data_IF_208579848189
#
_entry.id   IF_208579848189
#
_cell.length_a   1.000
_cell.length_b   1.000
_cell.length_c   1.000
_cell.angle_alpha   90.00
_cell.angle_beta   90.00
_cell.angle_gamma   90.00
#
_symmetry.space_group_name_H-M   'P 1'
#
loop_
_entity.id
_entity.type
_entity.pdbx_description
1 polymer ?
#
# COMPACT_ATOMS: atom_id res chain seq x y z
N UNK A 1 2.34 -5.85 -15.93
CA UNK A 1 2.56 -7.18 -14.83
C UNK A 1 1.56 -7.91 -14.95
N UNK A 2 1.51 -8.95 -14.98
CA UNK A 2 0.52 -9.93 -14.33
C UNK A 2 0.05 -10.13 -13.26
N UNK A 3 -1.33 -9.85 -12.50
CA UNK A 3 -1.44 -9.51 -11.22
C UNK A 3 -1.16 -10.78 -10.50
N UNK A 4 -1.57 -12.34 -10.67
CA UNK A 4 -1.08 -13.19 -10.19
C UNK A 4 -0.03 -13.30 -9.63
N UNK A 5 1.57 -12.45 -10.36
CA UNK A 5 2.51 -12.12 -9.41
C UNK A 5 2.70 -11.43 -9.16
N UNK A 6 1.43 -11.27 -8.32
CA UNK A 6 1.16 -9.79 -6.78
C UNK A 6 1.26 -10.15 -6.21
N UNK A 7 1.24 -9.78 -4.77
CA UNK A 7 0.66 -9.75 -3.46
C UNK A 7 0.48 -8.31 -3.05
N UNK A 8 -0.63 -7.87 -2.91
CA UNK A 8 -1.14 -7.50 -1.61
C UNK A 8 -0.56 -6.83 -0.36
N UNK A 9 0.47 -6.17 0.12
CA UNK A 9 0.72 -6.42 1.58
C UNK A 9 0.24 -5.05 2.69
N UNK A 10 -0.50 -5.26 3.76
CA UNK A 10 -0.49 -3.65 4.17
C UNK A 10 0.13 -4.20 5.86
N UNK A 11 1.29 -3.13 6.20
CA UNK A 11 1.25 -3.17 7.39
C UNK A 11 1.11 -1.80 8.28
N UNK A 12 0.73 -2.22 9.47
CA UNK A 12 -0.07 -1.47 10.48
C UNK A 12 0.49 -0.89 11.83
N UNK A 13 1.24 -0.26 12.35
CA UNK A 13 1.70 0.30 13.77
C UNK A 13 0.54 -0.32 14.60
N UNK A 14 0.83 -0.96 15.68
CA UNK A 14 -0.15 -1.33 16.86
C UNK A 14 -0.61 0.09 17.46
N UNK A 15 0.44 0.99 17.92
CA UNK A 15 0.39 2.19 18.32
C UNK A 15 0.05 2.94 17.61
N UNK A 16 -0.38 4.65 17.68
CA UNK A 16 -0.38 5.87 16.99
C UNK A 16 1.29 6.61 16.44
N UNK A 17 2.10 5.79 15.72
CA UNK A 17 3.16 5.65 14.86
C UNK A 17 2.94 7.04 14.06
N UNK A 18 3.89 8.25 14.45
CA UNK A 18 3.82 9.53 13.48
C UNK A 18 4.92 9.66 13.53
N UNK A 19 5.59 9.46 13.78
CA UNK A 19 7.20 9.57 13.59
C UNK A 19 7.59 9.19 11.86
N UNK A 20 8.04 9.93 11.20
CA UNK A 20 8.53 9.60 9.50
C UNK A 20 10.03 8.77 9.23
N UNK A 21 10.87 9.38 10.19
CA UNK A 21 12.28 8.67 10.51
C UNK A 21 12.06 7.54 10.46
N UNK A 22 11.29 6.85 11.51
CA UNK A 22 10.89 5.81 12.07
C UNK A 22 10.40 5.32 11.22
N UNK A 23 9.57 5.36 10.46
CA UNK A 23 8.71 4.57 9.40
C UNK A 23 9.52 3.94 8.28
N UNK A 24 10.32 4.84 7.28
CA UNK A 24 11.21 4.53 6.52
C UNK A 24 12.28 3.32 7.06
N UNK A 25 12.93 4.11 8.64
CA UNK A 25 13.67 2.25 9.02
C UNK A 25 13.10 1.32 9.28
N UNK A 26 11.94 1.24 9.70
CA UNK A 26 11.25 0.05 9.98
C UNK A 26 10.89 -0.32 8.79
N UNK A 27 10.00 0.17 7.54
CA UNK A 27 10.09 -0.28 6.29
C UNK A 27 11.65 -1.33 5.87
N UNK A 28 12.44 -0.21 5.72
CA UNK A 28 13.49 -0.58 5.09
C UNK A 28 14.11 -1.76 6.07
N UNK A 29 13.95 -2.21 7.20
CA UNK A 29 14.18 -3.48 7.85
C UNK A 29 13.18 -4.80 7.90
N UNK A 30 12.10 -4.34 7.56
CA UNK A 30 10.87 -5.01 7.56
C UNK A 30 11.58 -5.83 5.90
N UNK A 31 11.76 -4.75 4.84
CA UNK A 31 11.96 -5.28 3.58
C UNK A 31 13.27 -6.40 3.76
N UNK A 32 14.53 -6.28 4.22
CA UNK A 32 15.67 -6.66 4.34
C UNK A 32 15.14 -7.98 5.19
N UNK A 33 14.08 -8.02 6.14
CA UNK A 33 13.38 -9.68 6.53
C UNK A 33 12.82 -10.15 5.56
N UNK A 34 12.19 -9.87 4.97
CA UNK A 34 11.33 -10.29 3.54
C UNK A 34 12.17 -11.20 2.50
N UNK A 35 13.19 -9.82 1.82
CA UNK A 35 13.98 -10.40 1.24
C UNK A 35 14.79 -11.21 1.28
N UNK A 36 14.75 -11.59 2.68
CA UNK A 36 15.24 -12.85 3.33
C UNK A 36 15.29 -14.21 3.27
N UNK A 37 13.49 -13.83 3.97
CA UNK A 37 12.66 -14.63 3.89
C UNK A 37 12.44 -15.66 2.42
N UNK A 38 12.42 -14.53 1.77
CA UNK A 38 11.96 -15.07 0.02
C UNK A 38 13.50 -15.93 -0.42
N UNK A 39 14.54 -15.59 -0.58
CA UNK A 39 15.55 -16.39 -0.41
C UNK A 39 15.89 -17.47 0.10
N UNK A 40 15.31 -17.43 1.56
CA UNK A 40 15.54 -19.04 2.06
C UNK A 40 14.45 -19.74 1.65
N UNK A 41 13.39 -19.64 1.19
CA UNK A 41 12.16 -20.38 0.62
C UNK A 41 12.37 -20.70 -0.94
N UNK A 42 13.60 -19.88 -1.72
CA UNK A 42 13.43 -19.87 -3.36
C UNK A 42 12.45 -19.46 -4.08
N UNK A 43 12.20 -17.99 -3.29
CA UNK A 43 11.15 -17.35 -4.22
C UNK A 43 11.99 -16.37 -5.22
N UNK A 44 13.33 -16.56 -4.77
CA UNK A 44 14.51 -15.51 -5.34
C UNK A 44 13.92 -13.67 -4.98
N UNK A 45 13.93 -13.17 -5.63
CA UNK A 45 14.21 -11.47 -5.30
C UNK A 45 12.75 -11.22 -5.85
N UNK A 46 12.05 -10.13 -4.63
CA UNK A 46 10.81 -9.85 -5.11
C UNK A 46 11.08 -8.71 -5.47
N UNK A 47 10.50 -7.51 -6.62
CA UNK A 47 10.51 -6.12 -6.59
C UNK A 47 9.77 -5.66 -5.62
N UNK A 48 9.58 -4.41 -5.26
CA UNK A 48 8.56 -3.75 -4.71
C UNK A 48 8.23 -2.45 -5.04
N UNK A 49 6.79 -2.01 -4.80
CA UNK A 49 6.49 -0.31 -4.86
C UNK A 49 5.87 -0.24 -3.21
N UNK A 50 6.15 0.43 -2.15
CA UNK A 50 5.45 0.92 -1.33
C UNK A 50 4.92 2.06 -1.06
N UNK A 51 3.80 2.60 -0.95
CA UNK A 51 3.12 3.89 -0.57
C UNK A 51 3.20 3.76 0.99
N UNK A 52 3.64 4.91 1.42
CA UNK A 52 3.12 5.78 3.17
C UNK A 52 2.00 6.31 2.86
N UNK A 53 0.85 6.32 4.02
CA UNK A 53 -0.28 6.64 4.02
C UNK A 53 -0.59 6.83 5.18
N UNK A 54 -0.48 8.45 5.82
CA UNK A 54 -1.04 8.79 7.10
C UNK A 54 -2.51 8.69 6.79
N UNK A 55 -2.94 8.18 8.14
CA UNK A 55 -4.16 8.21 8.72
C UNK A 55 -4.79 9.34 9.19
N UNK A 56 -6.15 9.73 9.23
CA UNK A 56 -6.81 10.69 10.00
C UNK A 56 -6.10 11.12 11.29
N UNK A 57 -6.10 10.16 12.30
CA UNK A 57 -5.14 10.61 13.41
C UNK A 57 -3.95 10.61 13.20
N UNK A 58 -3.03 10.36 12.18
CA UNK A 58 -1.73 10.94 11.89
C UNK A 58 -1.08 9.76 12.02
N UNK A 59 -1.66 8.26 12.03
CA UNK A 59 -0.52 7.20 11.98
C UNK A 59 -0.40 7.09 10.85
N UNK A 60 0.47 6.11 10.77
CA UNK A 60 1.22 5.81 9.48
C UNK A 60 0.96 4.11 8.78
N UNK A 61 0.96 3.99 7.40
CA UNK A 61 0.58 2.81 7.21
C UNK A 61 1.39 2.74 6.06
N UNK A 62 1.60 1.37 5.77
CA UNK A 62 2.50 0.89 4.58
C UNK A 62 1.19 0.08 3.46
N UNK A 63 1.05 0.59 2.34
CA UNK A 63 0.85 -0.43 1.90
C UNK A 63 1.84 -0.83 0.10
N UNK A 64 2.29 -2.13 0.22
CA UNK A 64 3.16 -2.84 -0.59
C UNK A 64 2.69 -3.54 -1.89
N UNK A 65 3.10 -3.42 -3.25
CA UNK A 65 3.25 -4.82 -3.72
C UNK A 65 4.62 -5.04 -3.50
N UNK A 66 4.36 -6.56 -4.03
CA UNK A 66 5.46 -7.58 -3.79
C UNK A 66 5.02 -7.79 -5.40
N UNK A 67 6.20 -7.89 -6.48
CA UNK A 67 5.92 -8.24 -7.66
C UNK A 67 7.33 -9.64 -7.98
N UNK A 68 6.70 -10.79 -7.99
CA UNK A 68 7.44 -11.68 -8.41
C UNK A 68 7.87 -12.37 -10.12
N UNK A 69 8.17 -11.24 -11.17
CA UNK A 69 7.88 -11.57 -12.36
C UNK A 69 8.73 -12.72 -12.39
N UNK A 70 9.61 -13.01 -11.68
CA UNK A 70 10.31 -14.42 -12.12
C UNK A 70 9.96 -15.72 -11.68
N UNK A 71 8.81 -15.93 -11.17
CA UNK A 71 7.78 -17.12 -10.72
C UNK A 71 6.60 -17.21 -11.69
N UNK A 72 6.17 -17.75 -11.94
CA UNK A 72 4.57 -18.05 -12.70
C UNK A 72 3.92 -17.98 -11.85
N UNK A 73 3.79 -17.59 -10.66
CA UNK A 73 2.77 -17.12 -10.00
C UNK A 73 3.39 -16.71 -8.59
N UNK A 74 3.05 -15.45 -8.02
CA UNK A 74 3.44 -14.97 -6.36
C UNK A 74 2.77 -16.01 -5.47
N UNK A 75 3.74 -16.55 -4.77
CA UNK A 75 4.38 -17.80 -3.42
C UNK A 75 2.77 -17.04 -2.66
N UNK A 76 2.33 -18.25 -2.09
CA UNK A 76 1.42 -18.02 -0.76
C UNK A 76 2.50 -18.10 0.86
N UNK A 77 1.93 -16.46 1.19
CA UNK A 77 2.92 -16.35 2.34
C UNK A 77 1.64 -16.19 3.18
N UNK A 78 1.80 -16.88 4.45
CA UNK A 78 0.92 -16.60 5.80
C UNK A 78 1.01 -15.22 6.52
N UNK A 79 -0.26 -14.91 6.98
CA UNK A 79 -0.36 -13.42 7.97
C UNK A 79 0.89 -13.41 9.10
N UNK A 80 0.59 -14.52 9.76
CA UNK A 80 1.66 -15.10 10.51
C UNK A 80 3.12 -14.37 10.32
N UNK A 81 3.28 -15.57 9.59
CA UNK A 81 4.95 -15.08 9.08
C UNK A 81 5.21 -13.50 8.62
N UNK A 82 4.96 -12.67 8.13
CA UNK A 82 4.68 -11.37 7.95
C UNK A 82 4.37 -10.47 8.66
N UNK A 83 3.56 -10.98 9.59
CA UNK A 83 3.62 -10.53 11.46
C UNK A 83 4.73 -10.42 12.02
N UNK A 84 5.37 -11.81 11.98
CA UNK A 84 6.40 -11.92 12.96
C UNK A 84 7.59 -11.03 12.27
N UNK A 85 7.89 -11.04 10.76
CA UNK A 85 8.58 -10.61 10.08
C UNK A 85 8.36 -8.86 10.36
N UNK A 86 7.26 -8.39 10.07
CA UNK A 86 6.75 -6.51 10.78
C UNK A 86 7.34 -6.47 11.72
N UNK A 87 6.78 -7.02 12.84
CA UNK A 87 6.99 -6.98 14.44
C UNK A 87 6.36 -5.51 15.33
N UNK A 88 5.98 -5.15 14.24
CA UNK A 88 5.10 -3.45 14.84
C UNK A 88 3.91 -3.24 15.17
N UNK A 89 3.05 -4.58 14.94
CA UNK A 89 1.13 -4.22 14.68
C UNK A 89 1.25 -5.55 13.99
N UNK A 90 0.15 -5.06 12.90
CA UNK A 90 -1.07 -5.79 12.10
C UNK A 90 -0.59 -6.04 10.79
N UNK A 91 -0.73 -7.20 9.84
CA UNK A 91 -0.46 -6.95 8.85
C UNK A 91 -1.52 -7.62 8.17
N UNK A 92 -1.90 -7.35 6.70
CA UNK A 92 -2.64 -7.87 5.85
C UNK A 92 -1.92 -8.18 4.65
N UNK A 93 -2.44 -9.79 3.94
CA UNK A 93 -1.43 -9.61 2.89
C UNK A 93 -2.87 -10.55 1.83
N UNK A 94 -2.97 -10.11 0.87
CA UNK A 94 -3.98 -10.48 -0.48
C UNK A 94 -3.49 -10.53 -1.63
N UNK A 95 -4.26 -11.22 -2.47
CA UNK A 95 -3.81 -11.06 -3.75
C UNK A 95 -4.86 -10.10 -4.73
N UNK A 96 -4.39 -9.25 -5.33
CA UNK A 96 -4.96 -8.37 -6.75
C UNK A 96 -5.95 -9.36 -7.25
N UNK A 97 -7.28 -9.39 -6.75
CA UNK A 97 -8.19 -10.65 -7.68
C UNK A 97 -8.90 -9.11 -8.33
N UNK A 98 -9.38 -9.02 -9.37
CA UNK A 98 -10.33 -7.88 -9.83
C UNK A 98 -9.81 -6.23 -9.95
N UNK A 99 -8.67 -6.03 -10.17
CA UNK A 99 -8.35 -4.88 -10.45
C UNK A 99 -7.64 -4.46 -11.64
N UNK A 100 -8.91 -3.79 -12.20
CA UNK A 100 -8.24 -3.18 -14.07
C UNK A 100 -7.49 -2.67 -13.91
N UNK A 101 -7.25 -1.84 -13.15
CA UNK A 101 -6.06 -0.25 -13.11
C UNK A 101 -5.65 -0.42 -11.66
N UNK A 102 -4.60 -0.76 -11.68
CA UNK A 102 -3.67 -0.94 -10.11
C UNK A 102 -3.08 0.32 -9.74
N UNK A 103 -2.58 1.15 -11.12
CA UNK A 103 -2.38 2.03 -10.82
C UNK A 103 -3.24 3.75 -10.25
N UNK A 104 -4.52 3.48 -10.52
CA UNK A 104 -5.52 4.38 -9.83
C UNK A 104 -6.05 3.88 -8.79
N UNK A 105 -6.00 2.05 -8.60
CA UNK A 105 -6.36 2.08 -7.24
C UNK A 105 -4.97 2.26 -6.02
N UNK A 106 -3.77 2.53 -6.43
CA UNK A 106 -2.89 3.41 -5.69
C UNK A 106 -2.50 4.98 -5.30
N UNK A 107 -3.00 5.31 -6.46
CA UNK A 107 -3.80 6.77 -6.04
C UNK A 107 -4.23 7.84 -5.21
N UNK A 108 -5.53 6.71 -5.38
CA UNK A 108 -6.75 6.56 -4.33
C UNK A 108 -5.82 6.45 -3.21
N UNK A 109 -5.41 5.72 -2.50
CA UNK A 109 -4.98 5.62 -1.20
C UNK A 109 -4.06 6.84 -0.88
N UNK A 110 -3.33 7.34 -1.90
CA UNK A 110 -2.04 8.18 -1.44
C UNK A 110 -2.96 9.75 -1.67
N UNK A 111 -3.69 9.99 -1.84
CA UNK A 111 -4.88 11.32 -2.03
C UNK A 111 -6.02 11.43 -0.88
N UNK A 112 -7.16 10.17 -1.84
CA UNK A 112 -8.19 10.30 -0.75
C UNK A 112 -8.60 9.95 0.31
N UNK A 113 -9.40 10.33 1.13
CA UNK A 113 -9.82 9.90 2.49
C UNK A 113 -10.91 9.17 2.50
N UNK A 114 -11.92 8.55 3.70
CA UNK A 114 -12.39 7.65 3.41
C UNK A 114 -13.27 8.59 3.92
N UNK A 115 -14.75 8.77 3.94
CA UNK A 115 -15.68 9.87 4.21
C UNK A 115 -15.64 9.68 5.53
N UNK A 116 -15.56 8.37 6.25
CA UNK A 116 -15.97 8.04 7.94
C UNK A 116 -14.21 9.05 8.20
N UNK A 117 -13.54 8.92 7.88
CA UNK A 117 -12.39 9.55 8.75
C UNK A 117 -11.95 11.21 8.34
N UNK A 118 -13.32 12.09 7.87
CA UNK A 118 -13.08 13.48 7.34
C UNK A 118 -13.40 13.92 8.34
N UNK A 119 -13.57 15.09 8.40
CA UNK A 119 -14.19 16.10 9.28
C UNK A 119 -15.18 17.00 8.13
N UNK A 120 -16.08 17.39 8.75
CA UNK A 120 -16.86 18.20 8.43
C UNK A 120 -16.41 19.57 7.62
N UNK A 121 -15.00 20.14 7.71
CA UNK A 121 -14.79 21.38 7.17
C UNK A 121 -14.06 20.29 5.65
N UNK A 122 -13.32 18.72 5.53
CA UNK A 122 -12.86 18.18 4.72
C UNK A 122 -14.02 17.92 3.35
N UNK A 123 -15.19 17.37 4.29
CA UNK A 123 -16.05 17.00 3.51
C UNK A 123 -16.46 18.17 2.08
N UNK A 124 -17.13 19.89 3.30
CA UNK A 124 -17.16 20.77 2.27
C UNK A 124 -16.32 21.76 1.44
N UNK A 125 -15.09 21.26 1.51
CA UNK A 125 -13.93 21.89 0.40
C UNK A 125 -13.50 21.13 -0.61
N UNK A 126 -13.81 19.69 -0.40
CA UNK A 126 -13.63 18.73 -1.25
C UNK A 126 -14.76 17.85 -2.43
N UNK A 127 -14.20 17.23 -3.48
CA UNK A 127 -15.11 16.61 -4.10
C UNK A 127 -15.38 15.48 -3.66
N UNK A 128 -16.48 14.94 -3.61
CA UNK A 128 -16.60 13.56 -3.23
C UNK A 128 -16.31 12.22 -4.17
N UNK A 129 -16.35 10.87 -3.98
CA UNK A 129 -16.07 9.88 -5.18
C UNK A 129 -16.95 9.17 -4.78
N UNK A 130 -17.66 8.27 -5.22
CA UNK A 130 -18.23 7.27 -4.88
C UNK A 130 -17.32 5.71 -5.20
N UNK A 131 -17.28 5.00 -4.77
CA UNK A 131 -16.38 3.87 -5.75
C UNK A 131 -17.64 2.83 -4.80
N UNK A 132 -17.91 1.73 -5.49
CA UNK A 132 -18.49 0.31 -6.01
C UNK A 132 -17.36 -0.61 -5.36
N UNK A 133 -17.51 -1.30 -4.31
CA UNK A 133 -16.34 -2.12 -3.04
C UNK A 133 -17.27 -3.73 -3.53
N UNK A 134 -16.63 -4.60 -3.47
CA UNK A 134 -17.55 -5.86 -3.19
C UNK A 134 -16.73 -6.67 -2.03
N UNK A 135 -17.83 -6.86 -1.01
CA UNK A 135 -17.30 -7.34 0.06
C UNK A 135 -18.39 -8.90 1.08
N UNK A 136 -17.35 -9.42 0.58
CA UNK A 136 -18.17 -10.74 1.11
C UNK A 136 -19.49 -11.43 -0.09
N UNK A 137 -18.91 -10.68 -1.36
CA UNK A 137 -20.40 -11.43 -2.42
C UNK A 137 -21.41 -9.91 -2.23
N UNK A 138 -21.30 -8.83 -1.73
CA UNK A 138 -22.48 -7.87 -1.50
C UNK A 138 -21.75 -6.36 -2.28
N UNK A 139 -22.34 -5.89 -3.10
CA UNK A 139 -21.67 -4.41 -3.77
C UNK A 139 -22.26 -3.63 -2.02
N UNK A 140 -21.18 -2.64 -2.53
CA UNK A 140 -21.53 -1.89 -1.57
C UNK A 140 -20.93 -0.24 -2.19
N UNK A 141 -21.83 0.76 -2.14
CA UNK A 141 -20.46 2.44 -2.12
C UNK A 141 -19.95 2.44 -1.12
N UNK A 142 -19.25 3.01 -1.26
CA UNK A 142 -17.95 3.35 -0.09
C UNK A 142 -17.78 4.78 -0.91
N UNK A 143 -18.04 5.93 -0.25
CA UNK A 143 -17.88 7.43 -0.13
C UNK A 143 -16.38 7.49 -0.01
N UNK A 144 -15.47 8.23 -0.56
CA UNK A 144 -14.10 9.17 -0.41
C UNK A 144 -13.99 10.23 -0.97
N UNK A 145 -12.91 11.26 0.13
CA UNK A 145 -13.08 13.16 -0.17
C UNK A 145 -11.68 12.86 -0.78
N UNK A 146 -11.74 13.31 -2.30
CA UNK A 146 -10.32 13.40 -2.79
C UNK A 146 -9.70 14.88 -2.33
N UNK A 147 -8.27 14.01 -2.75
CA UNK A 147 -7.32 15.07 -1.89
C UNK A 147 -7.22 15.54 -0.09
N UNK A 148 -8.52 14.89 0.81
CA UNK A 148 -8.30 15.49 2.05
C UNK A 148 -6.98 14.79 2.43
N UNK A 149 -6.94 14.01 2.11
CA UNK A 149 -5.06 13.05 2.81
C UNK A 149 -3.82 13.99 2.46
N UNK A 150 -3.84 14.88 1.69
CA UNK A 150 -2.91 15.61 1.47
C UNK A 150 -1.56 16.10 2.29
N UNK A 151 -2.88 16.67 3.09
CA UNK A 151 -2.58 17.55 4.01
C UNK A 151 -1.95 17.34 5.09
N UNK A 152 -2.20 15.65 5.72
CA UNK A 152 -1.48 14.96 6.49
C UNK A 152 -0.28 14.59 6.05
N UNK A 153 0.73 14.94 4.95
CA UNK A 153 2.01 14.92 4.26
C UNK A 153 2.94 16.10 4.72
N UNK A 154 4.02 15.46 5.30
CA UNK A 154 5.18 16.55 5.72
C UNK A 154 5.69 16.93 4.12
N UNK A 155 5.55 18.85 4.22
CA UNK A 155 6.17 19.09 3.22
C UNK A 155 7.88 18.41 2.36
N UNK A 156 7.70 18.07 1.25
CA UNK A 156 8.97 17.02 0.45
C UNK A 156 9.11 15.65 0.88
N UNK A 157 7.64 15.19 1.69
CA UNK A 157 7.83 13.80 1.88
C UNK A 157 7.57 13.10 0.39
N UNK A 158 8.27 11.73 0.54
CA UNK A 158 8.14 10.67 -0.80
C UNK A 158 6.91 9.72 -0.13
N UNK A 159 5.96 9.68 -0.91
CA UNK A 159 4.99 9.17 -0.46
C UNK A 159 4.94 7.81 -1.36
N UNK A 160 5.84 7.57 -2.23
CA UNK A 160 6.16 6.20 -2.24
C UNK A 160 7.48 6.22 -2.99
N UNK A 161 7.95 4.98 -2.98
CA UNK A 161 9.00 4.18 -3.33
C UNK A 161 9.13 2.69 -3.98
N UNK A 162 10.27 2.79 -4.96
CA UNK A 162 10.54 1.67 -5.64
C UNK A 162 11.40 1.03 -5.26
N UNK A 163 11.63 -0.19 -5.67
CA UNK A 163 13.16 -1.10 -6.45
C UNK A 163 13.35 -1.03 -7.24
N UNK A 164 14.81 -0.97 -7.59
CA UNK A 164 15.26 -0.81 -8.94
C UNK A 164 14.86 -1.43 -10.04
N UNK A 165 14.24 -2.76 -9.83
CA UNK A 165 13.65 -3.57 -11.17
C UNK A 165 12.38 -3.22 -11.35
N UNK A 166 11.88 -2.42 -10.93
CA UNK A 166 10.45 -2.19 -11.10
C UNK A 166 10.17 -1.38 -12.78
N UNK A 167 10.29 -1.88 -13.81
CA UNK A 167 10.21 -0.65 -14.69
C UNK A 167 9.19 0.27 -14.71
N UNK A 168 9.81 1.67 -14.77
CA UNK A 168 9.28 2.92 -14.97
C UNK A 168 8.31 2.96 -16.86
N UNK A 169 7.25 3.85 -16.59
CA UNK A 169 7.06 4.19 -18.09
C UNK A 169 7.58 4.95 -18.64
N UNK A 170 8.22 4.33 -19.88
CA UNK A 170 8.40 5.44 -20.79
C UNK A 170 7.55 6.28 -21.38
N UNK A 171 7.89 7.65 -21.40
CA UNK A 171 7.34 8.81 -22.06
C UNK A 171 7.55 9.06 -23.88
N UNK A 172 6.27 8.52 -24.55
CA UNK A 172 6.44 8.42 -25.77
C UNK A 172 6.38 9.95 -26.27
N UNK A 173 7.11 11.06 -26.77
CA UNK A 173 6.43 12.28 -27.47
C UNK A 173 5.87 11.85 -28.89
N UNK A 174 4.58 11.79 -29.00
CA UNK A 174 4.46 12.19 -30.75
C UNK A 174 3.94 13.00 -30.91
#
# INVERSE_FOLDING_TARGET
>A
TDVSKVRWITLTYAENMTDTVRLYRDFEKFNKRFQYFCKKHDYGKAEYIVMMEPQGRGAWHCHLLYLFNHLDKAPYIANKTLSDLWGHGFVKISKLDNVDNVGAYLTAYLGDMDLEDCSHDEILGNELKEVEIEENGVKKSKYYVKGARLKYYPAKFNMFRCSRGVKRPVETYM
#
